data_IF_916864586106
#
_entry.id   IF_916864586106
#
_cell.length_a   1.000
_cell.length_b   1.000
_cell.length_c   1.000
_cell.angle_alpha   90.00
_cell.angle_beta   90.00
_cell.angle_gamma   90.00
#
_symmetry.space_group_name_H-M   'P 1'
#
loop_
_entity.id
_entity.type
_entity.pdbx_description
1 polymer ?
#
# COMPACT_ATOMS: atom_id res chain seq x y z
N UNK A 1 -20.56 -2.99 29.75
CA UNK A 1 -20.52 -1.98 28.60
C UNK A 1 -20.33 -1.39 28.14
N UNK A 2 -19.65 -0.58 27.21
CA UNK A 2 -18.58 0.51 26.82
C UNK A 2 -19.52 1.98 26.48
N UNK A 3 -19.00 2.78 27.11
CA UNK A 3 -19.70 3.98 26.99
C UNK A 3 -19.93 5.27 26.71
N UNK A 4 -20.74 5.91 25.73
CA UNK A 4 -20.44 6.64 24.37
C UNK A 4 -18.80 7.52 24.78
N UNK A 5 -18.84 7.76 25.47
CA UNK A 5 -17.36 8.86 26.21
C UNK A 5 -16.53 8.01 26.05
N UNK A 6 -16.41 6.66 25.99
CA UNK A 6 -15.33 5.74 25.92
C UNK A 6 -15.01 5.32 24.66
N UNK A 7 -16.19 4.85 23.71
CA UNK A 7 -15.95 4.96 22.68
C UNK A 7 -15.31 6.48 21.38
N UNK A 8 -16.04 7.37 21.81
CA UNK A 8 -15.62 8.75 21.65
C UNK A 8 -14.37 9.14 21.66
N UNK A 9 -13.65 8.95 22.73
CA UNK A 9 -11.93 9.04 23.40
C UNK A 9 -11.60 7.82 22.43
N UNK A 10 -11.59 6.49 21.76
CA UNK A 10 -10.94 5.98 21.28
C UNK A 10 -11.18 6.29 19.73
N UNK A 11 -11.98 6.57 19.31
CA UNK A 11 -12.17 7.48 17.42
C UNK A 11 -11.33 8.90 17.70
N UNK A 12 -11.21 9.31 18.86
CA UNK A 12 -10.06 10.65 18.78
C UNK A 12 -8.53 10.34 18.73
N UNK A 13 -8.45 8.95 19.76
CA UNK A 13 -7.02 8.58 19.84
C UNK A 13 -6.58 7.87 18.55
N UNK A 14 -7.69 6.91 17.55
CA UNK A 14 -7.06 5.83 16.57
C UNK A 14 -7.24 7.52 15.52
N UNK A 15 -8.04 7.95 15.78
CA UNK A 15 -7.95 8.92 14.27
C UNK A 15 -6.57 9.98 14.80
N UNK A 16 -5.95 10.40 15.59
CA UNK A 16 -4.76 11.11 15.67
C UNK A 16 -4.06 10.09 15.55
N UNK A 17 -3.57 8.91 16.10
CA UNK A 17 -2.65 7.87 15.85
C UNK A 17 -2.78 7.72 14.60
N UNK A 18 -3.50 7.49 13.54
CA UNK A 18 -3.83 7.32 12.02
C UNK A 18 -3.12 8.62 11.31
N UNK A 19 -3.82 10.14 12.45
CA UNK A 19 -3.03 11.03 11.63
C UNK A 19 -1.13 11.22 11.72
N UNK A 20 -1.08 10.55 12.87
CA UNK A 20 0.40 10.72 13.04
C UNK A 20 1.34 9.48 12.10
N UNK A 21 0.71 8.50 12.06
CA UNK A 21 1.09 6.94 10.86
C UNK A 21 0.92 7.69 9.17
N UNK A 22 0.36 8.22 9.09
CA UNK A 22 -0.05 9.60 7.89
C UNK A 22 1.40 10.24 7.61
N UNK A 23 1.64 10.91 8.67
CA UNK A 23 2.87 12.01 8.72
C UNK A 23 3.80 11.01 8.31
N UNK A 24 4.13 10.14 9.02
CA UNK A 24 5.35 9.32 9.62
C UNK A 24 5.41 8.33 8.40
N UNK A 25 4.33 7.59 7.33
CA UNK A 25 4.78 7.69 6.09
C UNK A 25 5.57 8.31 4.84
N UNK A 26 4.51 9.33 5.11
CA UNK A 26 4.80 10.35 4.27
C UNK A 26 6.40 10.81 4.50
N UNK A 27 6.92 10.96 6.10
CA UNK A 27 8.38 11.11 5.91
C UNK A 27 9.26 10.09 5.74
N UNK A 28 8.88 8.36 6.13
CA UNK A 28 9.90 7.90 5.75
C UNK A 28 10.24 7.30 4.15
N UNK A 29 8.90 7.95 3.42
CA UNK A 29 8.52 7.50 1.74
C UNK A 29 9.91 8.73 1.22
N UNK A 30 9.60 9.92 1.78
CA UNK A 30 10.22 11.01 1.48
C UNK A 30 12.42 10.75 1.75
N UNK A 31 12.37 10.50 2.96
CA UNK A 31 13.56 9.79 3.68
C UNK A 31 14.32 8.48 2.86
N UNK A 32 13.72 7.12 2.40
CA UNK A 32 13.60 6.39 1.71
C UNK A 32 14.81 6.58 0.41
N UNK A 33 15.73 6.71 0.16
CA UNK A 33 16.68 6.39 -0.60
C UNK A 33 16.36 5.26 -1.59
N UNK A 34 16.57 5.33 -3.09
CA UNK A 34 15.49 4.88 -3.85
C UNK A 34 15.91 2.93 -4.19
N UNK A 35 16.33 2.67 -2.91
CA UNK A 35 16.52 1.21 -2.86
C UNK A 35 15.28 0.66 -2.22
N UNK A 36 14.39 -0.09 -3.72
CA UNK A 36 13.89 -1.08 -4.04
C UNK A 36 12.71 -1.35 -3.16
N UNK A 37 11.53 -0.56 -2.77
CA UNK A 37 10.11 -0.96 -2.19
C UNK A 37 8.79 -0.43 -3.26
N UNK A 38 9.65 0.45 -4.41
CA UNK A 38 8.32 0.94 -5.09
C UNK A 38 7.63 0.14 -6.33
N UNK A 39 8.05 -1.02 -6.93
CA UNK A 39 7.57 -1.69 -7.50
C UNK A 39 6.45 -2.71 -7.66
N UNK A 40 6.38 -3.14 -6.49
CA UNK A 40 5.90 -4.65 -6.62
C UNK A 40 3.91 -4.47 -6.17
N UNK A 41 3.61 -3.39 -5.85
CA UNK A 41 1.85 -3.20 -5.66
C UNK A 41 1.23 -2.15 -6.46
N UNK A 42 1.80 -2.11 -7.96
CA UNK A 42 1.38 -1.89 -8.75
C UNK A 42 0.37 -2.86 -10.31
N UNK A 43 0.72 -4.01 -9.77
CA UNK A 43 0.90 -4.77 -10.77
C UNK A 43 -0.22 -5.38 -10.31
N UNK A 44 -1.41 -5.97 -10.22
CA UNK A 44 -2.36 -6.60 -9.52
C UNK A 44 -3.86 -6.41 -10.04
N UNK A 45 -3.90 -5.49 -10.73
CA UNK A 45 -5.12 -5.07 -11.43
C UNK A 45 -5.03 -4.46 -12.93
N UNK A 46 -4.62 -5.45 -13.68
CA UNK A 46 -5.43 -5.39 -15.27
C UNK A 46 -4.55 -6.17 -16.54
N UNK A 47 -4.50 -7.11 -16.53
CA UNK A 47 -4.14 -7.54 -17.88
C UNK A 47 -3.63 -9.33 -18.48
N UNK A 48 -4.79 -9.76 -18.04
CA UNK A 48 -5.17 -11.27 -18.66
C UNK A 48 -4.74 -10.57 -20.26
N UNK A 49 -4.00 -11.15 -21.06
CA UNK A 49 -3.59 -11.13 -22.62
C UNK A 49 -1.99 -11.48 -23.16
N UNK A 50 -1.14 -12.23 -22.41
CA UNK A 50 0.07 -12.25 -23.39
C UNK A 50 -0.30 -14.06 -23.14
N UNK A 51 -0.89 -14.82 -23.83
CA UNK A 51 -0.64 -15.99 -24.30
C UNK A 51 0.60 -16.16 -25.62
N UNK A 52 1.90 -16.17 -25.43
CA UNK A 52 2.50 -16.37 -26.65
C UNK A 52 2.08 -17.63 -27.75
N UNK A 53 1.97 -18.03 -28.42
CA UNK A 53 1.92 -18.73 -29.61
C UNK A 53 3.57 -19.58 -30.11
N UNK A 54 3.58 -20.47 -29.49
CA UNK A 54 5.10 -21.58 -30.48
C UNK A 54 4.91 -21.57 -31.63
N UNK A 55 6.31 -21.17 -32.16
CA UNK A 55 6.60 -21.66 -33.73
C UNK A 55 7.32 -21.45 -34.49
N UNK A 56 8.14 -21.35 -35.10
CA UNK A 56 9.20 -21.15 -36.40
C UNK A 56 10.13 -20.45 -35.30
N UNK A 57 11.67 -21.04 -35.36
CA UNK A 57 12.30 -21.57 -36.26
C UNK A 57 13.40 -22.19 -36.05
N UNK A 58 13.07 -23.33 -36.52
CA UNK A 58 14.56 -24.24 -36.44
C UNK A 58 14.45 -24.40 -38.08
N UNK A 59 15.85 -24.38 -38.10
CA UNK A 59 17.04 -24.74 -39.61
C UNK A 59 18.27 -23.62 -39.15
#
# INVERSE_FOLDING_TARGET
>A
MITDSQLYSLAIFLGSAAMLLIVLYHFLEVNAQDDEVSSDLKDEKAGVGAVKPVGLESS
#
